data_IF_089702827570
#
_entry.id   IF_089702827570
#
_cell.length_a   1.000
_cell.length_b   1.000
_cell.length_c   1.000
_cell.angle_alpha   90.00
_cell.angle_beta   90.00
_cell.angle_gamma   90.00
#
_symmetry.space_group_name_H-M   'P 1'
#
loop_
_entity.id
_entity.type
_entity.pdbx_description
1 polymer ?
#
# COMPACT_ATOMS: atom_id res chain seq x y z
N UNK A 1 -28.34 9.83 18.27
CA UNK A 1 -27.23 10.50 17.41
C UNK A 1 -25.91 9.98 17.24
N UNK A 2 -25.09 10.79 16.46
CA UNK A 2 -23.76 10.35 15.98
C UNK A 2 -23.09 11.33 17.28
N UNK A 3 -21.97 10.22 17.61
CA UNK A 3 -21.22 10.74 18.54
C UNK A 3 -20.15 11.13 17.93
N UNK A 4 -19.56 12.38 18.32
CA UNK A 4 -18.75 13.04 17.67
C UNK A 4 -17.43 13.69 18.45
N UNK A 5 -16.26 13.77 17.87
CA UNK A 5 -15.38 14.15 19.16
C UNK A 5 -14.92 15.30 19.66
N UNK A 6 -16.41 16.33 18.82
CA UNK A 6 -16.72 17.66 19.65
C UNK A 6 -16.98 17.58 20.76
N UNK A 7 -17.76 16.66 21.41
CA UNK A 7 -18.87 16.37 22.59
C UNK A 7 -17.89 15.50 23.78
N UNK A 8 -16.61 15.76 23.24
CA UNK A 8 -15.70 14.99 24.47
C UNK A 8 -15.07 15.98 25.69
N UNK A 9 -15.54 17.18 25.86
CA UNK A 9 -15.21 17.70 26.66
C UNK A 9 -15.48 17.39 28.48
N UNK A 10 -14.76 17.56 29.16
CA UNK A 10 -14.46 16.68 30.58
C UNK A 10 -14.77 15.17 30.07
N UNK A 11 -13.74 14.20 29.29
CA UNK A 11 -14.27 13.04 29.20
C UNK A 11 -12.23 12.54 29.00
N UNK A 12 -12.40 11.38 30.00
CA UNK A 12 -11.41 10.69 30.24
C UNK A 12 -10.82 9.73 28.51
N UNK A 13 -9.66 10.43 28.09
CA UNK A 13 -9.18 9.63 26.83
C UNK A 13 -7.87 8.83 26.72
N UNK A 14 -8.27 7.51 27.26
CA UNK A 14 -6.83 6.61 26.78
C UNK A 14 -6.44 6.67 25.54
N UNK A 15 -5.13 6.66 25.29
CA UNK A 15 -3.95 6.45 24.21
C UNK A 15 -2.52 5.81 24.78
N UNK A 16 -1.92 4.96 23.46
CA UNK A 16 -0.69 5.25 23.24
C UNK A 16 0.31 6.46 22.67
N UNK A 17 -0.61 7.16 22.19
CA UNK A 17 -0.18 8.23 21.11
C UNK A 17 -1.25 10.22 21.64
N UNK A 18 -0.45 10.29 23.14
CA UNK A 18 -0.94 11.41 23.97
C UNK A 18 -0.95 12.48 23.17
N UNK A 19 0.52 12.93 22.88
CA UNK A 19 0.66 14.52 21.81
C UNK A 19 -0.31 14.34 20.69
N UNK A 20 -0.51 12.97 19.98
CA UNK A 20 -1.29 13.25 18.93
C UNK A 20 -2.57 13.68 18.80
N UNK A 21 -3.74 12.81 20.14
CA UNK A 21 -4.48 13.13 20.62
C UNK A 21 -5.01 14.81 21.07
N UNK A 22 -3.91 15.42 21.92
CA UNK A 22 -3.95 16.42 22.47
C UNK A 22 -4.04 17.62 21.08
N UNK A 23 -3.10 17.33 20.05
CA UNK A 23 -3.12 18.11 18.72
C UNK A 23 -4.79 18.17 18.02
N UNK A 24 -5.04 16.98 18.22
CA UNK A 24 -6.42 16.53 17.62
C UNK A 24 -7.81 17.64 18.49
N UNK A 25 -7.68 17.31 19.84
CA UNK A 25 -8.36 17.87 20.73
C UNK A 25 -8.00 19.87 20.70
N UNK A 26 -6.80 20.52 20.60
CA UNK A 26 -6.32 22.10 20.65
C UNK A 26 -7.09 22.10 19.21
N UNK A 27 -7.03 21.51 17.89
CA UNK A 27 -7.83 21.94 16.70
C UNK A 27 -9.46 22.08 16.62
N UNK A 28 -10.00 21.54 17.85
CA UNK A 28 -11.28 21.39 18.21
C UNK A 28 -11.87 21.98 19.02
N UNK A 29 -11.02 23.02 19.82
CA UNK A 29 -11.28 23.63 20.90
C UNK A 29 -11.70 22.92 22.32
N UNK A 30 -11.89 21.53 21.97
CA UNK A 30 -11.86 20.60 23.45
C UNK A 30 -11.17 20.09 24.13
N UNK A 31 -11.70 20.51 26.10
CA UNK A 31 -10.56 20.06 26.57
C UNK A 31 -11.12 18.27 27.22
N UNK A 32 -10.38 17.70 27.40
CA UNK A 32 -10.58 16.91 28.03
C UNK A 32 -9.37 15.82 28.86
N UNK A 33 -9.31 14.83 29.44
CA UNK A 33 -8.51 14.38 30.28
C UNK A 33 -7.09 13.30 29.89
N UNK A 34 -6.18 13.63 28.86
CA UNK A 34 -5.36 12.08 28.12
C UNK A 34 -4.99 11.42 29.47
N UNK A 35 -5.16 10.20 29.25
CA UNK A 35 -4.47 9.29 30.10
C UNK A 35 -3.63 8.20 28.90
N UNK A 36 -1.86 8.63 29.32
CA UNK A 36 -1.49 7.81 28.37
C UNK A 36 -1.28 6.16 28.90
N UNK A 37 -1.72 5.22 28.06
CA UNK A 37 -1.22 4.11 28.41
C UNK A 37 0.18 3.27 27.20
N UNK A 38 0.57 2.21 27.60
CA UNK A 38 1.83 1.34 26.90
C UNK A 38 1.11 0.39 25.81
N UNK A 39 -0.22 -0.02 26.17
CA UNK A 39 -0.89 -0.72 24.76
C UNK A 39 -2.09 -0.84 25.79
N UNK A 40 -3.06 -2.34 25.02
CA UNK A 40 -4.31 -2.62 25.36
C UNK A 40 -5.44 -1.81 25.56
N UNK A 41 -5.27 -0.40 24.78
CA UNK A 41 -6.02 0.78 25.39
C UNK A 41 -7.67 0.18 25.27
N UNK A 42 -8.06 -0.70 24.44
CA UNK A 42 -9.56 -1.23 24.56
C UNK A 42 -9.65 -1.73 25.79
N UNK A 43 -9.13 -2.30 26.73
CA UNK A 43 -9.72 -2.79 27.98
C UNK A 43 -10.14 -1.42 28.95
N UNK A 44 -9.57 -0.17 28.93
CA UNK A 44 -9.29 0.50 29.68
C UNK A 44 -11.25 1.17 29.77
N UNK A 45 -11.71 1.25 28.85
CA UNK A 45 -13.00 1.28 29.09
C UNK A 45 -14.28 0.55 30.31
N UNK A 46 -13.54 -1.44 29.71
CA UNK A 46 -14.24 -2.06 30.82
C UNK A 46 -13.73 -1.77 32.27
N UNK A 47 -12.28 -1.52 32.76
CA UNK A 47 -12.02 -0.94 33.22
C UNK A 47 -12.44 0.31 34.60
N UNK A 48 -12.92 1.16 33.73
CA UNK A 48 -13.42 2.43 34.22
C UNK A 48 -12.40 3.53 34.33
N UNK A 49 -10.97 3.34 33.09
CA UNK A 49 -10.20 4.02 33.27
C UNK A 49 -10.48 5.50 32.39
N UNK A 50 -10.88 4.87 31.49
CA UNK A 50 -11.01 5.88 30.43
C UNK A 50 -12.81 5.98 29.77
N UNK A 51 -13.19 7.07 29.66
CA UNK A 51 -14.49 7.03 28.59
C UNK A 51 -14.73 6.76 26.80
N UNK A 52 -13.76 7.06 26.87
CA UNK A 52 -13.16 6.60 25.37
C UNK A 52 -11.59 6.46 25.06
N UNK A 53 -11.23 5.83 24.03
CA UNK A 53 -9.95 5.56 23.54
C UNK A 53 -9.60 6.33 21.76
N UNK A 54 -8.26 6.77 21.86
CA UNK A 54 -8.14 7.05 20.72
C UNK A 54 -6.75 5.66 20.27
N UNK A 55 -6.47 5.05 19.41
CA UNK A 55 -6.14 3.93 19.00
C UNK A 55 -5.90 3.97 17.32
N UNK A 56 -4.72 2.78 17.11
CA UNK A 56 -4.73 2.66 15.42
C UNK A 56 -5.84 1.60 14.84
N UNK A 57 -6.22 1.95 14.20
CA UNK A 57 -7.36 0.96 13.39
C UNK A 57 -6.95 0.62 12.17
N UNK A 58 -7.18 -0.31 11.96
CA UNK A 58 -6.83 -1.11 10.38
C UNK A 58 -8.24 -1.94 9.92
N UNK A 59 -8.52 -3.05 10.07
CA UNK A 59 -9.64 -3.46 9.84
C UNK A 59 -11.07 -3.09 10.99
N UNK A 60 -10.33 -3.08 12.15
CA UNK A 60 -11.57 -2.77 12.97
C UNK A 60 -12.20 -3.77 13.43
N UNK A 61 -11.76 -4.72 13.57
CA UNK A 61 -11.82 -6.44 13.94
C UNK A 61 -11.77 -5.98 15.77
N UNK A 62 -10.94 -5.81 16.13
CA UNK A 62 -10.43 -5.66 17.85
C UNK A 62 -11.57 -4.66 18.64
N UNK A 63 -11.34 -3.70 18.14
CA UNK A 63 -12.53 -2.61 18.33
C UNK A 63 -13.82 -3.14 18.70
N UNK A 64 -14.23 -3.71 17.22
CA UNK A 64 -15.54 -4.72 17.63
C UNK A 64 -16.17 -5.76 18.36
N UNK A 65 -14.80 -6.45 18.58
CA UNK A 65 -14.42 -7.34 19.93
C UNK A 65 -14.84 -7.14 20.80
N UNK A 66 -14.14 -5.68 21.22
CA UNK A 66 -14.40 -5.11 22.37
C UNK A 66 -15.11 -4.65 23.01
N UNK A 67 -16.83 -4.73 21.61
CA UNK A 67 -17.58 -3.59 22.31
C UNK A 67 -17.37 -2.07 21.82
N UNK A 68 -16.60 -1.99 21.45
CA UNK A 68 -16.24 -0.28 20.76
C UNK A 68 -16.57 -0.10 19.57
N UNK A 69 -16.88 1.09 18.78
CA UNK A 69 -17.61 1.86 17.54
C UNK A 69 -16.46 2.78 17.15
N UNK A 70 -16.30 2.87 16.29
CA UNK A 70 -14.81 4.15 15.79
C UNK A 70 -16.49 5.20 15.59
N UNK A 71 -15.71 6.71 15.39
CA UNK A 71 -16.78 7.93 15.77
C UNK A 71 -15.74 8.88 14.86
N UNK A 72 -16.54 9.60 14.63
CA UNK A 72 -15.35 10.75 13.50
C UNK A 72 -14.81 10.47 12.73
N UNK A 73 -13.84 11.23 12.43
CA UNK A 73 -13.02 11.13 11.23
C UNK A 73 -11.58 10.88 11.94
N UNK A 74 -10.45 10.58 11.24
CA UNK A 74 -9.22 9.62 11.64
C UNK A 74 -8.84 10.58 12.07
N UNK A 75 -7.83 10.93 12.97
CA UNK A 75 -7.06 12.05 13.86
C UNK A 75 -6.05 12.19 12.62
N UNK A 76 -4.94 11.03 12.22
CA UNK A 76 -4.12 10.83 11.43
C UNK A 76 -4.93 9.29 10.20
N UNK A 77 -4.02 9.67 9.41
CA UNK A 77 -3.64 8.33 8.07
C UNK A 77 -2.17 7.68 8.06
N UNK A 78 -2.21 6.67 8.80
CA UNK A 78 -1.20 6.17 9.28
C UNK A 78 -0.26 5.27 8.00
N UNK A 79 0.87 5.34 7.34
CA UNK A 79 1.62 4.14 6.42
C UNK A 79 3.27 4.90 6.81
N UNK A 80 3.83 3.53 6.08
CA UNK A 80 5.28 3.40 6.40
C UNK A 80 5.96 4.75 5.68
N UNK A 81 7.00 5.59 5.93
CA UNK A 81 7.89 6.44 5.59
C UNK A 81 8.94 6.72 5.83
N UNK A 82 9.50 6.82 4.81
CA UNK A 82 11.32 7.46 5.29
C UNK A 82 11.84 8.64 5.84
N UNK A 83 12.53 8.54 6.87
CA UNK A 83 12.77 9.32 7.60
C UNK A 83 14.21 10.04 7.44
N UNK A 84 14.64 11.35 6.79
CA UNK A 84 15.98 11.46 7.54
C UNK A 84 16.19 12.70 8.84
N UNK A 85 17.35 12.47 9.55
CA UNK A 85 17.73 13.10 10.63
C UNK A 85 18.20 14.84 10.00
N UNK A 86 18.21 15.02 9.04
CA UNK A 86 18.14 15.98 9.00
C UNK A 86 18.26 16.71 6.68
N UNK A 87 18.07 17.28 6.46
CA UNK A 87 17.81 17.83 4.83
C UNK A 87 19.35 17.60 3.92
N UNK A 88 20.24 17.65 4.83
CA UNK A 88 21.84 17.92 4.55
C UNK A 88 21.79 15.90 4.25
N UNK A 89 21.49 15.50 5.33
CA UNK A 89 21.60 13.70 4.99
C UNK A 89 21.09 13.33 3.93
N UNK A 90 19.73 13.89 3.46
CA UNK A 90 18.64 13.28 2.43
C UNK A 90 19.69 13.69 0.73
N UNK A 91 19.88 15.06 1.21
CA UNK A 91 21.29 15.47 0.05
C UNK A 91 22.36 14.60 -0.28
N UNK A 92 22.70 13.79 0.90
CA UNK A 92 23.85 12.84 0.83
C UNK A 92 24.02 11.82 -0.24
N UNK A 93 24.96 11.73 -0.97
CA UNK A 93 24.88 10.68 -1.84
C UNK A 93 24.28 8.97 -2.08
N UNK A 94 24.80 8.74 -0.14
CA UNK A 94 24.60 7.61 0.37
C UNK A 94 22.63 7.75 0.69
N UNK A 95 21.90 8.41 0.75
CA UNK A 95 20.87 8.73 0.78
C UNK A 95 20.19 8.25 -0.34
N UNK A 96 20.76 8.86 -1.02
CA UNK A 96 20.39 9.19 -3.00
C UNK A 96 20.16 7.45 -3.29
N UNK A 97 21.25 6.76 -3.00
CA UNK A 97 21.74 5.63 -3.56
C UNK A 97 20.64 4.41 -3.01
N UNK A 98 20.28 4.77 -1.16
CA UNK A 98 19.57 4.19 -0.66
C UNK A 98 17.97 4.47 -1.22
N UNK A 99 18.04 5.63 -1.28
CA UNK A 99 16.20 5.82 -2.40
C UNK A 99 16.07 5.04 -3.25
N UNK A 100 17.53 5.03 -4.25
CA UNK A 100 16.85 4.51 -5.85
C UNK A 100 16.72 3.52 -5.58
N UNK A 101 17.73 2.33 -4.18
CA UNK A 101 17.55 1.03 -4.20
C UNK A 101 15.91 0.85 -3.87
N UNK A 102 15.49 1.72 -2.82
CA UNK A 102 14.10 1.58 -2.18
C UNK A 102 13.10 1.50 -2.91
N UNK A 103 13.21 2.73 -3.82
CA UNK A 103 12.11 3.22 -4.73
C UNK A 103 12.21 1.77 -6.32
N UNK A 104 13.51 1.19 -6.36
CA UNK A 104 13.17 0.12 -7.19
C UNK A 104 12.46 -0.87 -6.33
N UNK A 105 12.29 -1.43 -5.23
CA UNK A 105 11.55 -2.17 -4.79
C UNK A 105 9.83 -1.93 -4.46
N UNK A 106 9.74 -0.85 -4.47
CA UNK A 106 8.46 0.04 -4.55
C UNK A 106 7.26 -0.41 -5.95
N UNK A 107 8.50 0.21 -7.40
CA UNK A 107 7.85 -0.13 -8.38
C UNK A 107 7.77 -0.98 -8.74
N UNK A 108 8.90 -2.32 -8.07
CA UNK A 108 8.81 -3.54 -9.11
C UNK A 108 7.66 -4.39 -8.14
N UNK A 109 7.15 -3.66 -7.24
CA UNK A 109 5.58 -4.55 -6.41
C UNK A 109 4.34 -4.19 -7.37
N UNK A 110 4.63 -3.10 -8.06
CA UNK A 110 3.57 -3.04 -8.38
C UNK A 110 3.42 -3.44 -10.75
N UNK A 111 4.50 -4.76 -10.45
CA UNK A 111 4.44 -5.00 -11.78
C UNK A 111 4.86 -6.53 -11.96
N UNK A 112 4.64 -7.40 -12.93
CA UNK A 112 5.12 -8.83 -12.96
C UNK A 112 5.63 -8.81 -14.07
N UNK A 113 6.59 -9.68 -14.89
CA UNK A 113 7.13 -9.97 -15.87
C UNK A 113 6.24 -11.38 -16.31
N UNK A 114 5.41 -11.68 -17.81
CA UNK A 114 4.46 -11.67 -18.50
C UNK A 114 5.43 -12.28 -19.73
N UNK A 115 5.81 -13.31 -19.88
CA UNK A 115 6.07 -14.31 -20.81
C UNK A 115 5.52 -15.43 -21.28
N UNK A 116 5.36 -15.45 -22.57
CA UNK A 116 4.41 -16.35 -23.47
C UNK A 116 4.47 -16.84 -25.06
N UNK A 117 4.05 -17.74 -25.00
CA UNK A 117 4.52 -18.36 -26.91
C UNK A 117 3.42 -17.59 -27.73
N UNK A 118 3.32 -17.14 -29.01
CA UNK A 118 2.84 -16.37 -29.48
C UNK A 118 3.18 -16.89 -31.31
N UNK A 119 1.79 -17.62 -31.91
CA UNK A 119 2.31 -17.78 -33.41
C UNK A 119 2.60 -15.67 -33.83
N UNK A 120 3.43 -15.77 -35.00
CA UNK A 120 4.08 -14.44 -35.48
C UNK A 120 2.73 -13.82 -36.22
N UNK A 121 2.03 -14.24 -36.30
CA UNK A 121 0.80 -13.78 -37.44
C UNK A 121 -0.19 -12.62 -36.36
N UNK A 122 0.24 -13.20 -34.86
CA UNK A 122 -0.36 -11.94 -33.72
C UNK A 122 0.66 -11.38 -33.27
N UNK A 123 1.77 -11.03 -33.75
CA UNK A 123 2.54 -10.86 -33.03
C UNK A 123 2.75 -9.37 -32.48
N UNK A 124 2.23 -8.56 -33.92
CA UNK A 124 1.94 -7.27 -33.48
C UNK A 124 0.81 -6.84 -33.01
N UNK A 125 -0.13 -7.58 -32.52
CA UNK A 125 -1.25 -7.23 -31.86
C UNK A 125 -0.50 -7.33 -30.15
N UNK A 126 -0.09 -8.79 -29.81
CA UNK A 126 0.52 -9.17 -28.58
C UNK A 126 1.39 -7.61 -28.28
N UNK A 127 2.41 -7.41 -29.02
CA UNK A 127 2.74 -6.24 -28.34
C UNK A 127 2.74 -5.43 -28.71
N UNK A 128 1.09 -4.93 -28.83
CA UNK A 128 0.22 -3.82 -28.22
C UNK A 128 -0.47 -3.89 -26.99
N UNK A 129 -0.76 -5.09 -26.63
CA UNK A 129 -1.51 -5.55 -25.53
C UNK A 129 -0.21 -5.50 -24.53
N UNK A 130 1.00 -5.77 -24.52
CA UNK A 130 2.13 -6.15 -23.75
C UNK A 130 3.56 -5.05 -24.35
N UNK A 131 3.22 -3.87 -24.21
CA UNK A 131 4.35 -2.59 -24.30
C UNK A 131 5.37 -2.87 -24.02
N UNK A 132 5.83 -3.29 -22.74
CA UNK A 132 6.85 -3.35 -21.82
C UNK A 132 6.83 -1.81 -21.50
N UNK A 133 8.47 -2.01 -20.79
CA UNK A 133 8.40 -0.51 -20.27
C UNK A 133 8.90 0.28 -21.81
N UNK A 134 10.24 -0.63 -22.40
CA UNK A 134 10.58 0.17 -23.35
C UNK A 134 10.33 0.02 -24.69
N UNK A 135 10.10 -1.68 -24.68
CA UNK A 135 9.56 -2.71 -25.81
C UNK A 135 9.16 -3.96 -25.43
N UNK A 136 8.67 -4.74 -25.72
CA UNK A 136 8.56 -6.48 -25.36
C UNK A 136 10.24 -6.88 -25.99
N UNK A 137 10.05 -7.77 -25.54
CA UNK A 137 11.46 -8.48 -25.62
C UNK A 137 10.86 -9.61 -26.61
N UNK A 138 11.73 -9.89 -27.81
CA UNK A 138 11.33 -10.76 -28.83
C UNK A 138 12.14 -12.15 -29.44
N UNK A 139 11.84 -13.26 -28.95
CA UNK A 139 12.98 -14.25 -28.86
C UNK A 139 12.24 -15.12 -30.22
N UNK A 140 12.89 -15.45 -31.16
CA UNK A 140 12.67 -16.96 -31.93
C UNK A 140 12.25 -18.45 -31.10
N UNK A 141 11.40 -19.24 -31.66
CA UNK A 141 11.52 -20.49 -31.41
C UNK A 141 11.83 -21.63 -32.32
N UNK A 142 12.01 -22.92 -31.94
CA UNK A 142 12.20 -23.96 -33.25
C UNK A 142 11.28 -24.34 -34.13
N UNK A 143 10.14 -23.50 -33.69
CA UNK A 143 9.18 -23.80 -34.57
C UNK A 143 8.91 -22.49 -35.17
N UNK A 144 9.17 -22.44 -36.52
CA UNK A 144 9.93 -21.19 -37.06
C UNK A 144 8.39 -20.23 -37.07
N UNK A 145 6.97 -20.44 -37.17
CA UNK A 145 5.74 -19.85 -36.75
C UNK A 145 5.56 -19.28 -35.67
N UNK A 146 6.10 -19.68 -34.73
CA UNK A 146 6.49 -18.79 -33.31
C UNK A 146 7.13 -17.73 -32.76
N UNK A 147 6.78 -17.17 -32.08
CA UNK A 147 7.90 -16.16 -31.23
C UNK A 147 7.43 -16.94 -29.65
N UNK A 148 8.74 -16.64 -28.92
CA UNK A 148 8.39 -16.07 -27.23
C UNK A 148 8.67 -14.32 -27.27
N UNK A 149 7.29 -14.28 -26.46
CA UNK A 149 7.32 -12.79 -26.08
C UNK A 149 7.50 -12.34 -24.38
N UNK A 150 8.87 -11.90 -23.73
CA UNK A 150 8.78 -11.28 -22.65
C UNK A 150 8.57 -9.73 -22.75
N UNK A 151 7.74 -9.09 -21.47
CA UNK A 151 7.00 -8.02 -21.43
C UNK A 151 6.94 -7.62 -19.80
N UNK A 152 7.16 -6.47 -19.56
CA UNK A 152 6.84 -6.21 -17.78
C UNK A 152 5.17 -5.44 -18.41
N UNK A 153 4.36 -5.65 -17.36
CA UNK A 153 2.90 -5.31 -16.82
C UNK A 153 2.77 -4.85 -16.02
N UNK A 154 1.93 -3.82 -15.90
CA UNK A 154 0.96 -3.62 -13.77
C UNK A 154 0.42 -5.11 -13.49
N UNK A 155 0.63 -5.30 -12.55
CA UNK A 155 -0.34 -6.48 -11.52
C UNK A 155 -1.89 -6.19 -11.13
N UNK A 156 -2.42 -5.25 -11.37
CA UNK A 156 -3.52 -5.20 -11.51
C UNK A 156 -4.27 -5.57 -12.92
N UNK A 157 -3.48 -5.13 -14.31
CA UNK A 157 -4.15 -5.33 -15.10
C UNK A 157 -3.45 -6.98 -16.17
N UNK A 158 -2.72 -7.42 -15.09
CA UNK A 158 -2.39 -9.14 -15.35
C UNK A 158 -3.34 -10.12 -16.03
N UNK A 159 -4.70 -10.31 -15.12
CA UNK A 159 -5.85 -11.45 -15.44
C UNK A 159 -6.06 -11.14 -16.92
N UNK A 160 -6.64 -9.61 -16.94
CA UNK A 160 -7.21 -9.20 -18.24
C UNK A 160 -6.12 -8.99 -19.82
N UNK A 161 -5.10 -8.82 -19.21
CA UNK A 161 -4.02 -9.15 -20.39
C UNK A 161 -3.76 -10.64 -20.71
N UNK A 162 -3.41 -11.31 -20.03
CA UNK A 162 -3.37 -12.80 -19.84
C UNK A 162 -4.57 -13.15 -20.68
N UNK A 163 -5.53 -12.93 -20.33
CA UNK A 163 -7.38 -13.39 -21.06
C UNK A 163 -7.65 -12.77 -22.43
N UNK A 164 -7.04 -11.52 -22.83
CA UNK A 164 -6.46 -11.05 -24.04
C UNK A 164 -5.66 -12.05 -25.17
N UNK A 165 -4.55 -12.09 -24.68
CA UNK A 165 -3.57 -13.10 -24.78
C UNK A 165 -3.76 -14.07 -25.45
N UNK A 166 -4.71 -15.06 -24.49
CA UNK A 166 -5.26 -16.06 -25.29
C UNK A 166 -5.75 -16.10 -26.40
N UNK A 167 -6.95 -15.17 -26.18
CA UNK A 167 -7.84 -15.28 -26.96
C UNK A 167 -7.51 -15.00 -28.69
N UNK A 168 -5.86 -14.19 -28.71
CA UNK A 168 -5.42 -14.12 -29.91
C UNK A 168 -4.25 -15.02 -30.05
N UNK A 169 -4.20 -16.46 -29.21
CA UNK A 169 -3.74 -17.62 -29.58
C UNK A 169 -2.50 -17.99 -28.46
N UNK A 170 -2.45 -16.74 -27.73
CA UNK A 170 -1.09 -16.84 -26.99
C UNK A 170 -1.04 -18.56 -26.10
N UNK A 171 0.36 -19.22 -26.21
CA UNK A 171 0.50 -20.47 -25.57
C UNK A 171 1.47 -19.81 -23.92
N UNK A 172 1.08 -21.02 -23.55
CA UNK A 172 2.50 -21.18 -22.10
C UNK A 172 2.69 -19.61 -21.52
N UNK A 173 1.46 -19.05 -21.35
CA UNK A 173 1.29 -17.77 -20.26
C UNK A 173 2.50 -17.79 -18.57
N UNK A 174 2.84 -16.86 -18.88
CA UNK A 174 3.89 -17.17 -17.67
C UNK A 174 4.08 -15.83 -16.72
N UNK A 175 3.73 -15.99 -15.46
CA UNK A 175 3.91 -14.49 -14.71
C UNK A 175 4.93 -14.92 -13.80
N UNK A 176 5.70 -14.16 -13.76
CA UNK A 176 7.06 -13.91 -12.64
C UNK A 176 6.98 -12.74 -11.96
N UNK A 177 6.80 -12.97 -10.79
CA UNK A 177 7.19 -11.63 -9.62
C UNK A 177 8.75 -11.09 -9.52
N UNK A 178 8.76 -9.90 -9.76
CA UNK A 178 10.12 -8.49 -9.81
C UNK A 178 9.99 -8.36 -8.57
N UNK A 179 11.31 -8.23 -7.77
CA UNK A 179 11.96 -7.99 -6.53
C UNK A 179 12.34 -6.41 -6.44
N UNK A 180 13.25 -6.18 -7.89
CA UNK A 180 13.36 -4.86 -7.53
C UNK A 180 13.87 -4.44 -9.55
N UNK A 181 13.39 -3.35 -9.97
CA UNK A 181 13.53 -2.97 -10.72
C UNK A 181 14.05 -1.21 -10.52
N UNK A 182 15.26 -0.75 -11.72
CA UNK A 182 15.39 0.72 -11.96
C UNK A 182 14.44 1.02 -13.14
N UNK A 183 13.76 2.14 -13.30
CA UNK A 183 12.96 2.50 -14.25
C UNK A 183 13.53 4.20 -14.85
#
# INVERSE_FOLDING_TARGET
>A
EKITADQFGGKRIATSYPHIVELDLKKRNVEAQIIKLDGAVEISIRLGVADVIADVVQSGRTLTEAGLKKIGEPLLKSESILIAHSEETLKGNEADLFLKRLKGIIVAREFVIVEYDIPKSALSKACTLTPGIESPTIAPLSNENWAAVKAMVRKSDMNSIMDKLADIGAKGIIVTDIRTCRI
#
